data_IF_656239941619
#
_entry.id   IF_656239941619
#
_cell.length_a   1.000
_cell.length_b   1.000
_cell.length_c   1.000
_cell.angle_alpha   90.00
_cell.angle_beta   90.00
_cell.angle_gamma   90.00
#
_symmetry.space_group_name_H-M   'P 1'
#
loop_
_entity.id
_entity.type
_entity.pdbx_description
1 polymer ?
#
# COMPACT_ATOMS: atom_id res chain seq x y z
N UNK A 1 -27.76 -10.30 17.69
CA UNK A 1 -28.66 -9.73 17.54
C UNK A 1 -28.22 -8.91 16.01
N UNK A 2 -28.85 -8.77 14.84
CA UNK A 2 -28.42 -8.86 13.38
C UNK A 2 -28.01 -7.86 12.83
N UNK A 3 -27.82 -6.60 13.74
CA UNK A 3 -26.90 -5.60 13.72
C UNK A 3 -25.39 -5.53 14.04
N UNK A 4 -25.40 -6.79 15.24
CA UNK A 4 -23.80 -6.64 15.28
C UNK A 4 -23.22 -8.13 14.27
N UNK A 5 -24.20 -8.69 13.64
CA UNK A 5 -23.64 -9.66 12.39
C UNK A 5 -23.33 -9.11 11.47
N UNK A 6 -24.45 -8.09 11.01
CA UNK A 6 -24.00 -7.13 9.98
C UNK A 6 -22.48 -6.19 9.80
N UNK A 7 -21.79 -5.75 11.53
CA UNK A 7 -21.23 -5.10 11.59
C UNK A 7 -20.12 -5.73 11.51
N UNK A 8 -20.25 -7.42 12.05
CA UNK A 8 -18.78 -8.23 11.74
C UNK A 8 -18.42 -8.29 10.14
N UNK A 9 -19.72 -8.63 9.55
CA UNK A 9 -19.82 -8.55 8.48
C UNK A 9 -18.95 -7.62 7.34
N UNK A 10 -19.32 -6.28 7.46
CA UNK A 10 -18.60 -5.20 6.97
C UNK A 10 -17.30 -5.21 7.51
N UNK A 11 -16.66 -5.97 8.03
CA UNK A 11 -15.28 -6.16 8.06
C UNK A 11 -14.60 -6.81 6.99
N UNK A 12 -15.29 -7.62 6.37
CA UNK A 12 -14.77 -8.57 5.20
C UNK A 12 -15.20 -8.16 3.97
N UNK A 13 -13.67 -8.10 3.18
CA UNK A 13 -13.51 -7.28 2.08
C UNK A 13 -13.27 -8.47 0.52
N UNK A 14 -14.39 -8.46 -0.16
CA UNK A 14 -14.17 -9.89 -1.20
C UNK A 14 -13.18 -8.85 -1.95
N UNK A 15 -12.66 -9.92 -3.10
CA UNK A 15 -11.18 -9.48 -3.67
C UNK A 15 -12.10 -8.54 -4.50
N UNK A 16 -13.54 -9.03 -5.16
CA UNK A 16 -13.85 -8.30 -6.40
C UNK A 16 -14.62 -6.62 -6.02
N UNK A 17 -14.53 -6.89 -4.80
CA UNK A 17 -15.70 -5.37 -4.09
C UNK A 17 -14.64 -4.32 -3.24
N UNK A 18 -13.55 -4.75 -3.61
CA UNK A 18 -12.29 -3.81 -2.99
C UNK A 18 -12.55 -2.22 -3.25
N UNK A 19 -12.27 -1.50 -2.58
CA UNK A 19 -12.07 0.08 -2.71
C UNK A 19 -10.85 0.49 -3.52
N UNK A 20 -11.06 1.13 -4.60
CA UNK A 20 -9.75 1.28 -5.25
C UNK A 20 -9.68 2.81 -5.64
N UNK A 21 -8.63 3.58 -5.46
CA UNK A 21 -8.11 4.71 -6.27
C UNK A 21 -7.23 4.24 -7.01
N UNK A 22 -7.05 5.02 -8.01
CA UNK A 22 -6.59 5.43 -9.44
C UNK A 22 -5.32 6.45 -9.58
N UNK A 23 -4.06 6.79 -10.43
CA UNK A 23 -3.66 7.09 -10.79
C UNK A 23 -2.67 6.79 -11.91
N UNK A 24 -3.46 6.99 -12.84
CA UNK A 24 -2.81 6.67 -14.23
C UNK A 24 -1.67 7.20 -14.83
N UNK A 25 -1.42 8.75 -14.57
CA UNK A 25 -0.31 9.27 -14.95
C UNK A 25 1.03 8.37 -14.39
N UNK A 26 0.90 8.47 -13.31
CA UNK A 26 2.28 7.86 -12.23
C UNK A 26 1.90 6.38 -12.29
N UNK A 27 1.23 5.80 -12.74
CA UNK A 27 0.49 4.34 -13.29
C UNK A 27 0.79 3.25 -11.56
N UNK A 28 -0.14 4.15 -11.14
CA UNK A 28 -0.59 2.74 -10.32
C UNK A 28 -1.88 2.86 -9.78
N UNK A 29 -2.35 2.16 -8.96
CA UNK A 29 -3.51 1.68 -8.40
C UNK A 29 -4.15 1.22 -6.95
N UNK A 30 -4.24 1.73 -5.72
CA UNK A 30 -4.25 1.16 -4.67
C UNK A 30 -5.43 0.21 -4.47
N UNK A 31 -5.90 -0.66 -4.00
CA UNK A 31 -6.80 -1.89 -3.73
C UNK A 31 -6.66 -1.56 -2.42
N UNK A 32 -7.82 -1.28 -1.70
CA UNK A 32 -7.88 -1.16 -0.31
C UNK A 32 -7.83 -2.89 0.34
N UNK A 33 -7.79 -3.72 1.11
CA UNK A 33 -8.00 -4.27 1.35
C UNK A 33 -8.53 -4.95 2.81
N UNK A 34 -8.34 -3.72 3.73
CA UNK A 34 -8.78 -3.76 5.01
C UNK A 34 -10.27 -3.06 4.91
N UNK A 35 -11.46 -2.81 5.21
CA UNK A 35 -12.23 -2.13 5.97
C UNK A 35 -12.05 -1.17 6.76
N UNK A 36 -12.67 0.45 5.95
CA UNK A 36 -12.56 1.75 6.74
C UNK A 36 -13.19 1.70 8.45
N UNK A 37 -13.02 1.49 9.13
CA UNK A 37 -13.67 1.80 10.51
C UNK A 37 -13.01 2.60 11.55
N UNK A 38 -13.45 3.67 12.27
CA UNK A 38 -12.94 4.32 13.12
C UNK A 38 -12.36 3.81 14.30
N UNK A 39 -12.77 2.62 14.54
CA UNK A 39 -11.61 1.49 15.45
C UNK A 39 -10.32 1.27 15.09
N UNK A 40 -10.19 0.91 13.70
CA UNK A 40 -8.40 0.80 13.05
C UNK A 40 -7.41 1.14 13.71
N UNK A 41 -6.43 0.91 13.83
CA UNK A 41 -5.51 1.53 14.25
C UNK A 41 -4.60 0.72 13.29
N UNK A 42 -4.50 0.07 11.72
CA UNK A 42 -3.81 0.03 10.86
C UNK A 42 -4.52 -0.37 9.55
N UNK A 43 -3.81 -0.15 8.52
CA UNK A 43 -4.35 -0.11 7.37
C UNK A 43 -3.75 -0.91 6.24
N UNK A 44 -4.28 -1.77 5.37
CA UNK A 44 -3.64 -2.43 4.78
C UNK A 44 -4.13 -2.47 3.09
N UNK A 45 -3.23 -2.07 2.09
CA UNK A 45 -3.63 -2.18 0.59
C UNK A 45 -2.70 -2.89 -0.26
N UNK A 46 -3.07 -2.98 -1.29
CA UNK A 46 -2.04 -3.93 -2.32
C UNK A 46 -2.20 -2.51 -3.40
N UNK A 47 -0.40 -1.92 -3.69
CA UNK A 47 0.08 -1.11 -4.70
C UNK A 47 0.27 -2.14 -6.25
N UNK A 48 -0.53 -1.82 -7.06
CA UNK A 48 -0.62 -2.20 -8.40
C UNK A 48 0.09 -1.24 -9.48
N UNK A 49 1.44 -1.67 -9.61
CA UNK A 49 2.00 -0.99 -10.49
C UNK A 49 2.33 -0.95 -12.35
N UNK A 50 1.87 -0.42 -12.86
CA UNK A 50 2.14 -0.86 -14.14
C UNK A 50 3.41 -0.76 -14.14
N UNK A 51 3.80 -1.61 -15.55
CA UNK A 51 5.48 -1.08 -15.95
C UNK A 51 5.85 0.15 -16.28
N UNK A 52 6.56 0.63 -15.54
CA UNK A 52 7.43 2.10 -15.22
C UNK A 52 6.41 2.63 -14.15
N UNK A 53 5.49 1.96 -13.53
CA UNK A 53 4.62 2.78 -12.53
C UNK A 53 5.64 3.21 -11.40
N UNK A 54 5.20 3.95 -10.29
CA UNK A 54 5.54 4.33 -9.06
C UNK A 54 4.34 4.52 -8.16
N UNK A 55 4.72 4.67 -6.75
CA UNK A 55 3.97 5.20 -5.85
C UNK A 55 3.74 6.43 -5.78
N UNK A 56 3.76 7.34 -6.43
CA UNK A 56 3.82 8.71 -6.43
C UNK A 56 4.85 9.71 -6.92
N UNK A 57 4.51 10.66 -7.20
CA UNK A 57 5.52 12.18 -8.01
C UNK A 57 6.56 12.36 -7.29
N UNK A 58 6.27 12.35 -5.93
CA UNK A 58 6.72 12.93 -4.66
C UNK A 58 7.35 11.95 -3.92
N UNK A 59 8.26 11.94 -3.16
CA UNK A 59 8.43 10.76 -1.91
C UNK A 59 7.31 11.55 -0.81
N UNK A 60 6.49 10.07 -0.08
CA UNK A 60 5.54 10.35 1.06
C UNK A 60 6.31 10.60 2.57
N UNK A 61 5.76 11.01 3.26
CA UNK A 61 6.10 11.62 4.72
C UNK A 61 4.97 11.14 5.49
N UNK A 62 5.12 10.55 6.71
CA UNK A 62 3.42 10.85 7.67
C UNK A 62 4.25 10.06 8.82
N UNK A 63 3.14 10.31 9.75
CA UNK A 63 3.57 9.82 11.02
C UNK A 63 3.28 7.63 10.83
N UNK A 64 4.21 7.28 12.09
CA UNK A 64 4.10 5.42 11.83
C UNK A 64 5.14 5.27 11.67
N UNK A 65 4.87 3.75 11.13
CA UNK A 65 5.28 2.85 10.80
C UNK A 65 4.40 2.02 9.78
N UNK A 66 5.51 1.44 8.58
CA UNK A 66 4.83 0.68 7.49
C UNK A 66 5.51 -0.48 7.26
N UNK A 67 4.75 -1.60 6.61
CA UNK A 67 5.37 -2.89 6.44
C UNK A 67 5.19 -2.78 4.49
N UNK A 68 6.40 -3.10 4.22
CA UNK A 68 6.34 -3.72 2.42
C UNK A 68 6.21 -5.04 2.13
N UNK A 69 5.44 -5.68 1.15
CA UNK A 69 5.40 -6.74 0.81
C UNK A 69 5.74 -7.21 -0.47
N UNK A 70 6.35 -7.39 -1.10
CA UNK A 70 6.21 -7.48 -2.60
C UNK A 70 5.64 -9.09 -3.06
N UNK A 71 4.45 -9.19 -3.46
CA UNK A 71 3.33 -10.47 -4.26
C UNK A 71 3.75 -10.32 -5.53
N UNK A 72 3.96 -9.58 -5.71
CA UNK A 72 4.53 -10.11 -7.35
C UNK A 72 5.01 -8.77 -8.04
N UNK A 73 6.30 -9.48 -9.00
CA UNK A 73 7.25 -8.77 -9.37
C UNK A 73 8.51 -8.43 -9.10
N UNK A 74 8.72 -6.99 -8.96
CA UNK A 74 10.40 -6.91 -8.44
C UNK A 74 10.12 -4.61 -8.44
N UNK A 75 10.30 -4.62 -7.26
CA UNK A 75 10.65 -2.63 -7.05
C UNK A 75 11.89 -2.60 -6.15
N UNK A 76 11.77 -1.11 -7.02
CA UNK A 76 13.00 -0.66 -6.47
C UNK A 76 12.04 0.35 -4.93
N UNK A 77 12.66 0.27 -3.76
CA UNK A 77 12.43 0.98 -2.65
C UNK A 77 13.25 2.01 -1.85
N UNK A 78 12.88 3.21 -2.25
CA UNK A 78 13.90 4.22 -1.85
C UNK A 78 13.24 4.65 -0.28
N UNK A 79 13.91 4.87 1.04
CA UNK A 79 13.96 5.25 2.19
C UNK A 79 15.25 6.16 2.48
N UNK A 80 14.89 7.98 2.73
CA UNK A 80 15.76 8.50 2.70
C UNK A 80 17.06 8.62 1.82
N UNK A 81 16.63 8.49 0.34
CA UNK A 81 17.73 8.39 -0.61
C UNK A 81 18.51 7.42 -0.45
N UNK A 82 18.05 6.02 0.24
CA UNK A 82 18.99 4.62 -0.37
C UNK A 82 17.77 4.15 -0.84
N UNK A 83 18.42 3.43 -1.70
CA UNK A 83 17.77 2.85 -3.00
C UNK A 83 18.01 1.13 -2.60
N UNK A 84 16.78 -0.20 -2.32
CA UNK A 84 17.28 -1.11 -1.98
C UNK A 84 16.11 -1.68 -3.37
N UNK A 85 16.47 -3.15 -3.67
CA UNK A 85 15.85 -3.78 -4.37
C UNK A 85 15.28 -5.05 -3.87
N UNK A 86 13.86 -4.68 -3.99
CA UNK A 86 13.02 -5.87 -3.63
C UNK A 86 12.24 -6.99 -4.68
N UNK A 87 12.30 -8.09 -4.41
CA UNK A 87 12.34 -9.14 -5.42
C UNK A 87 11.00 -9.71 -4.59
N UNK A 88 10.26 -10.62 -5.27
CA UNK A 88 9.12 -11.43 -5.11
C UNK A 88 8.86 -11.76 -3.78
N UNK A 89 8.07 -11.63 -2.33
CA UNK A 89 8.38 -12.93 -1.68
C UNK A 89 9.34 -11.61 -0.11
N UNK A 90 9.69 -10.34 -0.93
CA UNK A 90 10.86 -9.77 0.36
C UNK A 90 10.08 -9.03 0.81
N UNK A 91 10.08 -8.04 2.23
CA UNK A 91 9.57 -7.20 3.19
C UNK A 91 10.90 -6.54 3.39
N UNK A 92 10.31 -5.44 3.34
CA UNK A 92 10.74 -4.23 4.61
C UNK A 92 9.79 -3.57 5.26
N UNK A 93 10.36 -3.21 6.44
CA UNK A 93 9.69 -2.50 7.48
C UNK A 93 10.40 -1.46 7.90
N UNK A 94 9.51 -0.15 7.61
CA UNK A 94 10.06 0.93 7.85
C UNK A 94 9.24 1.44 9.37
N UNK A 95 10.37 1.54 10.00
CA UNK A 95 9.51 1.77 11.71
C UNK A 95 9.93 3.44 11.82
N UNK A 96 9.98 4.12 11.29
CA UNK A 96 9.91 5.90 11.26
C UNK A 96 9.81 6.23 9.85
N UNK A 97 8.40 6.60 9.43
CA UNK A 97 7.80 7.21 8.19
C UNK A 97 7.70 8.42 7.62
N UNK A 98 8.64 8.90 8.84
CA UNK A 98 8.58 10.81 8.57
C UNK A 98 9.91 10.74 7.95
N UNK A 99 10.76 9.80 7.70
CA UNK A 99 11.63 9.53 6.42
C UNK A 99 11.10 9.87 5.12
N UNK A 100 11.59 10.24 4.07
CA UNK A 100 10.60 10.52 2.70
C UNK A 100 11.22 8.92 2.47
N UNK A 101 10.13 8.49 1.52
CA UNK A 101 9.74 6.83 1.11
C UNK A 101 9.56 7.21 -0.42
N UNK A 102 9.31 5.93 -1.29
CA UNK A 102 8.80 6.18 -2.20
C UNK A 102 8.87 4.61 -3.19
N UNK A 103 8.39 3.95 -3.99
CA UNK A 103 8.83 2.61 -4.25
C UNK A 103 8.06 2.74 -6.28
N UNK A 104 8.83 2.42 -7.01
CA UNK A 104 8.59 1.96 -7.60
C UNK A 104 8.86 0.88 -8.71
N UNK A 105 7.85 0.28 -9.79
CA UNK A 105 8.15 -1.24 -10.58
C UNK A 105 9.49 -0.76 -11.42
N UNK A 106 10.57 -1.83 -10.80
CA UNK A 106 12.02 -2.17 -11.26
C UNK A 106 11.42 -2.75 -12.73
N UNK A 107 10.64 -3.29 -13.47
CA UNK A 107 10.37 -3.64 -14.64
C UNK A 107 9.59 -2.42 -15.63
N UNK A 108 10.42 -2.97 -17.06
CA UNK A 108 9.48 -1.92 -18.50
C UNK A 108 8.19 -3.20 -18.83
N UNK A 109 7.71 -4.09 -18.46
CA UNK A 109 7.53 -5.07 -18.95
C UNK A 109 6.10 -5.93 -18.56
N UNK A 110 6.77 -5.89 -16.81
CA UNK A 110 5.65 -7.13 -15.82
C UNK A 110 5.05 -5.86 -14.57
N UNK A 111 3.84 -5.88 -14.68
CA UNK A 111 3.10 -5.47 -13.59
C UNK A 111 3.83 -6.03 -11.90
N UNK A 112 3.82 -5.24 -11.03
CA UNK A 112 4.18 -4.99 -9.78
C UNK A 112 3.05 -5.38 -8.93
N UNK A 113 3.24 -6.19 -7.48
CA UNK A 113 1.95 -6.01 -6.88
C UNK A 113 2.90 -5.59 -5.45
N UNK A 114 2.41 -4.74 -4.65
CA UNK A 114 3.14 -4.86 -3.10
C UNK A 114 2.03 -4.34 -2.23
N UNK A 115 2.14 -5.42 -1.05
CA UNK A 115 1.25 -4.92 -0.04
C UNK A 115 1.73 -3.98 0.89
N UNK A 116 1.40 -3.06 1.56
CA UNK A 116 1.46 -1.94 2.33
C UNK A 116 0.53 -2.03 3.64
N UNK A 117 1.06 -1.95 4.69
CA UNK A 117 0.61 -1.90 5.90
C UNK A 117 0.91 -0.86 6.97
N UNK A 118 0.30 -0.16 7.12
CA UNK A 118 0.87 1.48 7.61
C UNK A 118 -0.18 1.64 9.04
N UNK A 119 0.33 1.86 10.16
CA UNK A 119 -0.05 2.43 11.61
C UNK A 119 0.44 3.69 11.84
N UNK A 120 -0.31 4.61 11.93
CA UNK A 120 -1.61 4.12 12.14
C UNK A 120 -2.26 4.40 10.31
N UNK A 121 -3.15 4.26 10.33
CA UNK A 121 -4.14 4.32 8.43
C UNK A 121 -3.70 5.43 8.07
N UNK A 122 -2.98 5.69 6.71
CA UNK A 122 -2.50 6.43 6.48
C UNK A 122 -3.75 7.60 5.16
N UNK A 123 -4.26 6.78 4.45
CA UNK A 123 -5.33 7.41 3.30
C UNK A 123 -6.45 7.11 4.38
N UNK A 124 -7.10 6.67 5.43
CA UNK A 124 -8.49 6.78 5.80
C UNK A 124 -8.57 8.17 7.01
N UNK A 125 -7.39 8.32 7.58
CA UNK A 125 -6.91 9.26 8.19
C UNK A 125 -6.50 11.15 7.60
N UNK A 126 -6.46 10.38 6.53
CA UNK A 126 -5.91 12.15 5.96
C UNK A 126 -6.96 12.36 4.71
N UNK A 127 -8.09 11.53 4.77
CA UNK A 127 -9.27 12.22 3.44
C UNK A 127 -9.94 12.63 4.23
#
# INVERSE_FOLDING_TARGET
LLGEDESIRTMLIKKDSRHKLSNLVDGFEIEFISAFDPKQVMEACVHVLSPDGQSGKVPYTHAGQELFFVLEGSIKLNVDGEMMDMEEGDSYYLTDCTKSHYFFNASTEHTARVLCVTNPPYFYCCN
#
